data_IF_532372335851
#
_entry.id   IF_532372335851
#
_cell.length_a   1.000
_cell.length_b   1.000
_cell.length_c   1.000
_cell.angle_alpha   90.00
_cell.angle_beta   90.00
_cell.angle_gamma   90.00
#
_symmetry.space_group_name_H-M   'P 1'
#
loop_
_entity.id
_entity.type
_entity.pdbx_description
1 polymer ?
#
# COMPACT_ATOMS: atom_id res chain seq x y z
N UNK A 1 12.24 1.09 1.82
CA UNK A 1 13.11 2.34 1.36
C UNK A 1 12.07 3.04 0.95
N UNK A 2 12.25 4.03 1.69
CA UNK A 2 11.13 5.19 1.61
C UNK A 2 10.99 6.22 0.53
N UNK A 3 10.14 6.35 -0.52
CA UNK A 3 9.82 7.44 -1.32
C UNK A 3 10.50 8.97 -1.12
N UNK A 4 10.94 9.68 0.16
CA UNK A 4 11.66 10.44 0.91
C UNK A 4 13.12 10.53 0.20
N UNK A 5 13.44 9.46 -0.05
CA UNK A 5 14.97 9.29 -0.34
C UNK A 5 15.16 9.65 -1.58
N UNK A 6 13.92 9.60 -2.25
CA UNK A 6 14.34 10.27 -3.87
C UNK A 6 13.90 11.71 -4.11
N UNK A 7 13.46 11.94 -3.13
CA UNK A 7 12.81 13.44 -3.83
C UNK A 7 13.73 14.25 -3.09
N UNK A 8 14.75 13.95 -2.15
CA UNK A 8 15.58 14.82 -1.31
C UNK A 8 16.57 14.98 -2.53
N UNK A 9 17.04 14.08 -3.28
CA UNK A 9 18.17 14.24 -4.34
C UNK A 9 17.71 15.00 -5.22
N UNK A 10 16.12 15.01 -5.76
CA UNK A 10 15.50 15.99 -6.76
C UNK A 10 15.41 17.81 -6.38
N UNK A 11 15.53 18.03 -4.70
CA UNK A 11 15.75 19.20 -3.92
C UNK A 11 17.17 19.34 -4.55
N UNK A 12 17.96 18.70 -3.92
CA UNK A 12 19.52 19.16 -3.88
C UNK A 12 19.97 19.54 -5.37
N UNK A 13 19.31 18.69 -6.58
CA UNK A 13 19.59 19.44 -7.86
C UNK A 13 19.17 20.82 -8.32
N UNK A 14 17.40 20.63 -7.61
CA UNK A 14 16.56 21.99 -7.68
C UNK A 14 17.73 23.44 -7.65
N UNK A 15 18.85 23.37 -6.34
CA UNK A 15 19.55 24.18 -5.95
C UNK A 15 20.97 24.80 -6.19
N UNK A 16 20.52 24.50 -7.72
CA UNK A 16 22.05 24.58 -8.73
C UNK A 16 21.44 25.68 -10.20
N UNK A 17 20.13 25.81 -9.79
CA UNK A 17 19.86 27.20 -10.36
C UNK A 17 18.71 27.67 -10.15
N UNK A 18 18.78 28.95 -9.58
CA UNK A 18 17.75 29.89 -8.27
C UNK A 18 17.78 31.01 -9.70
N UNK A 19 16.59 30.52 -10.64
CA UNK A 19 16.45 31.51 -11.56
C UNK A 19 15.38 32.30 -11.14
N UNK A 20 15.88 33.89 -11.89
CA UNK A 20 14.58 34.81 -10.67
C UNK A 20 13.36 34.93 -11.67
N UNK A 21 12.42 35.01 -10.61
CA UNK A 21 10.89 34.70 -11.22
C UNK A 21 10.73 36.10 -12.20
N UNK A 22 10.72 36.13 -13.22
CA UNK A 22 10.36 37.60 -14.27
C UNK A 22 9.24 37.72 -13.42
N UNK A 23 8.82 39.23 -13.10
CA UNK A 23 7.94 39.73 -12.85
C UNK A 23 6.79 40.27 -14.19
N UNK A 24 5.69 39.49 -14.58
CA UNK A 24 5.00 39.43 -16.08
C UNK A 24 4.19 40.91 -15.78
N UNK A 25 4.43 41.81 -15.03
CA UNK A 25 3.86 43.23 -15.34
C UNK A 25 5.03 44.50 -15.46
N UNK A 26 5.87 43.95 -15.14
CA UNK A 26 7.04 44.57 -15.44
C UNK A 26 7.76 44.60 -17.04
N UNK A 27 7.28 43.68 -17.65
CA UNK A 27 7.70 43.25 -19.13
C UNK A 27 7.04 44.76 -19.81
N UNK A 28 8.51 45.15 -21.13
CA UNK A 28 8.20 46.24 -21.29
C UNK A 28 7.31 45.98 -22.97
N UNK A 29 6.50 46.79 -23.09
CA UNK A 29 5.40 46.80 -23.85
C UNK A 29 6.01 46.66 -25.52
N UNK A 30 7.14 48.10 -25.57
CA UNK A 30 7.68 48.46 -26.73
C UNK A 30 8.34 47.29 -27.50
N UNK A 31 7.73 46.86 -28.49
CA UNK A 31 8.51 45.59 -29.13
C UNK A 31 10.27 45.95 -29.54
N UNK A 32 10.36 47.42 -29.59
CA UNK A 32 11.99 48.03 -29.72
C UNK A 32 12.86 47.56 -28.69
N UNK A 33 12.69 47.66 -27.31
CA UNK A 33 12.57 47.45 -26.05
C UNK A 33 12.49 46.10 -25.20
N UNK A 34 12.00 45.05 -26.12
CA UNK A 34 11.50 43.68 -25.91
C UNK A 34 13.19 43.06 -25.95
N UNK A 35 13.53 42.47 -24.81
CA UNK A 35 14.86 41.59 -23.84
C UNK A 35 14.32 40.50 -25.29
N UNK A 36 15.27 39.62 -26.49
CA UNK A 36 15.00 38.52 -26.75
C UNK A 36 14.48 37.30 -25.91
N UNK A 37 13.52 36.20 -26.34
CA UNK A 37 13.06 35.68 -25.78
C UNK A 37 14.14 34.81 -25.11
N UNK A 38 15.08 34.11 -25.79
CA UNK A 38 16.05 33.49 -25.34
C UNK A 38 16.88 33.99 -24.29
N UNK A 39 17.04 35.14 -23.93
CA UNK A 39 17.13 35.92 -22.71
C UNK A 39 16.76 35.25 -20.97
N UNK A 40 15.61 34.82 -21.12
CA UNK A 40 14.70 34.06 -20.30
C UNK A 40 14.97 32.57 -20.20
N UNK A 41 14.74 32.46 -18.95
CA UNK A 41 14.97 30.53 -19.02
C UNK A 41 13.88 29.89 -19.48
N UNK A 42 14.26 28.94 -19.99
CA UNK A 42 13.67 28.09 -20.93
C UNK A 42 11.70 27.79 -20.28
N UNK A 43 11.39 27.60 -18.97
CA UNK A 43 10.57 27.40 -18.14
C UNK A 43 9.52 28.47 -18.24
N UNK A 44 10.58 29.30 -18.27
CA UNK A 44 9.08 30.69 -18.32
C UNK A 44 8.78 31.19 -19.46
N UNK A 45 9.60 30.78 -20.66
CA UNK A 45 9.55 31.49 -21.91
C UNK A 45 8.60 31.80 -22.43
N UNK A 46 7.35 30.66 -22.14
CA UNK A 46 6.12 30.77 -22.32
C UNK A 46 5.10 31.16 -21.50
N UNK A 47 5.31 31.28 -20.44
CA UNK A 47 4.47 31.96 -19.57
C UNK A 47 4.64 33.78 -20.24
N UNK A 48 6.09 34.25 -20.29
CA UNK A 48 6.67 35.32 -21.21
C UNK A 48 6.11 35.86 -22.19
N UNK A 49 5.76 34.86 -23.07
CA UNK A 49 5.33 35.03 -24.19
C UNK A 49 3.71 35.21 -24.35
N UNK A 50 3.06 34.40 -23.39
CA UNK A 50 1.67 34.88 -22.92
C UNK A 50 1.62 36.41 -22.43
N UNK A 51 1.95 36.30 -21.60
CA UNK A 51 1.89 37.83 -20.66
C UNK A 51 2.31 38.93 -22.04
N UNK A 52 3.32 39.02 -22.74
CA UNK A 52 3.32 39.55 -24.24
C UNK A 52 1.99 39.58 -24.93
N UNK A 53 1.89 38.59 -25.07
CA UNK A 53 0.54 38.34 -26.22
C UNK A 53 -0.89 39.30 -25.40
N UNK A 54 -1.13 39.52 -24.22
CA UNK A 54 -2.29 39.59 -23.19
C UNK A 54 -2.16 41.29 -23.13
N UNK A 55 -0.81 42.02 -23.22
CA UNK A 55 -0.70 43.22 -23.45
C UNK A 55 -0.80 43.93 -24.53
N UNK A 56 -1.19 43.15 -25.52
CA UNK A 56 -2.03 44.25 -26.78
C UNK A 56 -0.72 44.20 -27.63
N UNK A 57 -1.08 44.34 -28.56
CA UNK A 57 0.37 45.24 -29.93
C UNK A 57 0.41 47.01 -29.41
N UNK A 58 2.04 47.46 -29.36
CA UNK A 58 1.94 47.93 -28.95
C UNK A 58 1.74 49.18 -30.53
N UNK A 59 1.13 50.17 -30.01
CA UNK A 59 0.75 51.69 -30.84
C UNK A 59 1.02 52.64 -29.99
N UNK A 60 1.75 53.14 -31.21
CA UNK A 60 2.66 54.56 -30.44
C UNK A 60 1.82 55.59 -31.13
N UNK A 61 0.31 56.22 -30.28
CA UNK A 61 -0.64 56.72 -30.57
C UNK A 61 0.59 58.24 -30.79
N UNK A 62 0.12 59.32 -31.40
CA UNK A 62 0.56 60.62 -32.03
C UNK A 62 2.09 60.49 -32.36
N UNK A 63 2.55 59.41 -33.03
CA UNK A 63 4.24 59.43 -33.22
C UNK A 63 4.08 60.48 -34.75
N UNK A 64 4.70 61.07 -34.97
CA UNK A 64 5.16 61.21 -36.31
C UNK A 64 6.11 60.69 -36.93
N UNK A 65 5.39 60.10 -37.54
CA UNK A 65 5.87 58.69 -38.18
C UNK A 65 7.00 59.34 -39.97
N UNK A 66 8.32 59.25 -39.43
CA UNK A 66 9.17 60.18 -40.72
C UNK A 66 9.02 59.33 -42.21
N UNK A 67 8.72 60.41 -43.02
CA UNK A 67 8.79 59.50 -44.35
C UNK A 67 9.76 59.28 -44.76
N UNK A 68 9.66 57.93 -45.47
CA UNK A 68 11.50 57.49 -46.66
C UNK A 68 10.85 57.23 -48.14
N UNK A 69 12.37 57.88 -48.56
CA UNK A 69 11.88 57.98 -49.99
C UNK A 69 12.02 56.49 -50.49
N UNK A 70 10.72 56.10 -51.46
CA UNK A 70 11.11 55.00 -52.27
C UNK A 70 10.65 54.78 -53.60
N UNK A 71 11.46 54.66 -54.59
CA UNK A 71 11.69 55.39 -56.28
C UNK A 71 11.08 56.84 -55.97
N UNK A 72 11.55 57.83 -55.91
CA UNK A 72 11.42 58.68 -55.94
C UNK A 72 10.23 59.51 -55.19
N UNK A 73 9.27 58.71 -54.36
CA UNK A 73 7.97 59.31 -53.86
C UNK A 73 8.19 58.80 -52.31
N UNK A 74 8.27 60.63 -51.59
CA UNK A 74 7.74 60.41 -49.83
C UNK A 74 6.87 59.92 -49.88
N UNK A 75 7.04 58.71 -49.21
CA UNK A 75 6.15 58.00 -48.39
C UNK A 75 6.12 57.86 -46.79
N UNK A 76 4.93 57.58 -46.05
CA UNK A 76 5.25 57.52 -44.76
C UNK A 76 4.39 56.69 -44.22
N UNK A 77 4.20 56.24 -42.96
CA UNK A 77 3.10 54.92 -42.42
C UNK A 77 2.05 55.92 -41.94
N UNK A 78 0.60 55.33 -42.15
CA UNK A 78 -0.19 55.76 -41.78
C UNK A 78 -1.20 55.21 -40.30
N UNK A 79 -1.45 56.23 -38.92
CA UNK A 79 -1.66 55.67 -38.11
C UNK A 79 -2.85 55.58 -38.36
N UNK A 80 -3.68 55.76 -38.75
CA UNK A 80 -5.67 55.07 -38.98
C UNK A 80 -5.68 53.67 -39.34
N UNK A 81 -4.45 53.08 -39.96
CA UNK A 81 -4.21 51.53 -40.02
C UNK A 81 -4.38 50.83 -38.74
N UNK A 82 -3.83 51.51 -37.49
CA UNK A 82 -4.32 50.80 -36.32
C UNK A 82 -5.50 50.33 -36.17
N UNK A 83 -6.17 51.43 -36.53
CA UNK A 83 -7.97 51.30 -36.27
C UNK A 83 -8.35 50.28 -37.18
N UNK A 84 -8.17 49.98 -37.93
CA UNK A 84 -8.59 48.89 -38.95
C UNK A 84 -7.87 47.44 -38.40
N UNK A 85 -6.71 47.33 -37.66
CA UNK A 85 -6.07 46.53 -37.60
C UNK A 85 -5.52 46.49 -36.18
N UNK A 86 -5.68 47.04 -35.20
CA UNK A 86 -6.26 46.73 -33.71
C UNK A 86 -5.27 45.68 -33.25
N UNK A 87 -5.80 44.54 -33.77
CA UNK A 87 -5.93 43.72 -33.04
C UNK A 87 -4.17 42.20 -33.13
N UNK A 88 -3.92 42.98 -34.55
CA UNK A 88 -2.63 42.50 -34.87
C UNK A 88 -1.87 42.98 -35.11
N UNK A 89 -1.77 44.52 -35.78
CA UNK A 89 -0.76 45.11 -36.50
C UNK A 89 0.19 45.55 -35.49
N UNK A 90 1.51 45.44 -35.49
CA UNK A 90 2.40 46.00 -34.25
C UNK A 90 3.77 46.31 -35.24
N UNK A 91 4.07 47.98 -34.36
CA UNK A 91 4.27 49.36 -35.32
C UNK A 91 6.16 48.94 -35.93
N UNK A 92 6.72 47.67 -34.87
CA UNK A 92 8.41 47.57 -35.18
C UNK A 92 8.20 46.53 -36.62
N UNK A 93 7.78 45.96 -36.73
CA UNK A 93 7.49 44.42 -37.63
C UNK A 93 7.19 44.63 -38.82
N UNK A 94 6.50 46.27 -38.74
CA UNK A 94 5.87 46.42 -40.47
C UNK A 94 6.69 47.79 -40.57
N UNK A 95 7.43 48.41 -39.64
CA UNK A 95 8.05 50.30 -40.10
C UNK A 95 9.41 49.95 -40.34
N UNK A 96 10.25 49.03 -39.20
CA UNK A 96 11.48 49.06 -40.00
C UNK A 96 12.08 47.15 -40.63
N UNK A 97 11.60 46.22 -40.78
CA UNK A 97 11.88 44.84 -40.81
C UNK A 97 11.58 44.14 -41.61
N UNK A 98 10.45 44.59 -42.40
CA UNK A 98 9.57 43.53 -43.55
C UNK A 98 8.41 44.00 -44.37
N UNK A 99 8.27 44.84 -44.50
CA UNK A 99 7.38 45.14 -45.11
C UNK A 99 7.09 46.60 -46.20
N UNK A 100 7.40 46.17 -47.40
CA UNK A 100 8.23 47.04 -48.67
C UNK A 100 6.58 47.21 -49.56
N UNK A 101 5.34 47.49 -49.20
CA UNK A 101 3.84 48.34 -49.36
C UNK A 101 3.24 48.81 -48.63
N UNK A 102 3.81 49.28 -47.49
CA UNK A 102 3.33 49.92 -46.55
C UNK A 102 2.41 51.02 -46.95
N UNK A 103 1.95 51.40 -47.91
CA UNK A 103 1.60 52.78 -48.82
C UNK A 103 0.00 52.06 -49.24
N UNK A 104 0.03 50.51 -49.19
CA UNK A 104 -1.02 50.27 -49.65
C UNK A 104 -1.76 48.95 -49.10
N UNK A 105 -3.13 49.33 -48.49
CA UNK A 105 -4.05 48.92 -47.60
C UNK A 105 -3.98 47.85 -48.10
N UNK A 106 -4.29 47.04 -49.93
CA UNK A 106 -4.62 46.06 -49.72
C UNK A 106 -3.32 45.08 -49.58
N UNK A 107 -2.18 45.45 -49.38
CA UNK A 107 -0.97 44.29 -49.26
C UNK A 107 -0.98 43.78 -47.97
N UNK A 108 -1.75 44.71 -46.99
CA UNK A 108 -2.13 44.22 -45.60
C UNK A 108 -3.42 43.25 -45.72
N UNK A 109 -4.40 43.41 -46.64
CA UNK A 109 -5.47 42.49 -46.36
C UNK A 109 -4.70 41.10 -47.00
N UNK A 110 -4.10 40.87 -47.97
CA UNK A 110 -3.49 39.92 -48.93
C UNK A 110 -2.17 38.99 -47.38
N UNK A 111 -1.83 39.99 -46.74
CA UNK A 111 -0.91 39.02 -45.55
C UNK A 111 -1.75 38.49 -44.93
N UNK A 112 -2.69 38.96 -44.30
CA UNK A 112 -4.11 38.42 -43.15
C UNK A 112 -4.56 37.45 -43.96
N UNK A 113 -4.58 37.50 -45.51
CA UNK A 113 -4.53 36.01 -45.93
C UNK A 113 -3.87 34.67 -46.45
N UNK A 114 -2.82 35.16 -46.13
CA UNK A 114 -1.54 34.55 -45.99
C UNK A 114 -1.17 33.28 -45.14
N UNK A 115 -0.59 32.14 -45.74
CA UNK A 115 -0.61 30.75 -45.04
C UNK A 115 0.86 30.95 -44.08
N UNK A 116 1.39 31.96 -43.82
CA UNK A 116 2.40 32.19 -42.28
C UNK A 116 1.47 32.94 -41.82
N UNK A 117 0.61 33.79 -41.68
CA UNK A 117 -0.08 34.72 -41.05
C UNK A 117 -1.08 33.45 -40.13
N UNK A 118 -1.77 33.13 -41.26
CA UNK A 118 -2.90 31.72 -40.76
C UNK A 118 -1.87 30.98 -39.65
N UNK A 119 -0.90 30.05 -40.03
CA UNK A 119 0.26 29.43 -39.13
C UNK A 119 0.47 30.26 -37.56
N UNK A 120 0.85 31.38 -38.01
CA UNK A 120 1.25 32.39 -36.68
C UNK A 120 0.03 32.43 -36.07
N UNK A 121 -1.39 33.02 -36.14
CA UNK A 121 -2.60 32.78 -35.50
C UNK A 121 -2.76 31.90 -34.99
N UNK A 122 -2.66 30.29 -35.69
CA UNK A 122 -3.23 29.27 -35.21
C UNK A 122 -1.85 28.94 -33.77
N UNK A 123 -0.60 29.27 -34.08
CA UNK A 123 0.35 29.09 -33.08
C UNK A 123 0.17 29.83 -31.69
N UNK A 124 -0.05 31.10 -31.78
CA UNK A 124 -1.04 31.90 -30.81
C UNK A 124 -1.70 31.29 -29.91
N UNK A 125 -3.12 30.82 -30.79
CA UNK A 125 -3.97 30.15 -30.08
C UNK A 125 -4.00 28.84 -29.50
N UNK A 126 -2.95 27.81 -30.25
CA UNK A 126 -2.65 26.82 -29.13
C UNK A 126 -1.67 27.38 -27.83
N UNK A 127 -1.19 28.15 -28.23
CA UNK A 127 0.24 29.10 -27.05
C UNK A 127 -0.54 29.18 -25.66
N UNK A 128 -1.76 29.97 -25.96
CA UNK A 128 -2.87 30.52 -25.02
C UNK A 128 -3.88 29.73 -24.25
N UNK A 129 -4.01 28.61 -25.07
CA UNK A 129 -4.80 27.57 -24.73
C UNK A 129 -3.78 26.72 -23.64
N UNK A 130 -4.04 27.19 -22.08
CA UNK A 130 -2.81 25.77 -21.04
C UNK A 130 -3.57 24.87 -20.94
N UNK A 131 -4.62 24.48 -21.31
CA UNK A 131 -5.11 22.71 -21.31
C UNK A 131 -4.16 21.96 -22.05
N UNK A 132 -3.52 22.61 -22.93
CA UNK A 132 -3.04 21.51 -24.04
C UNK A 132 -1.58 21.96 -23.83
N UNK A 133 -1.40 22.83 -22.90
CA UNK A 133 0.31 22.50 -22.00
C UNK A 133 1.31 20.90 -21.99
N UNK A 134 2.30 20.90 -21.64
CA UNK A 134 3.21 19.94 -21.13
C UNK A 134 2.64 19.67 -20.02
N UNK A 135 2.56 20.62 -19.46
CA UNK A 135 2.33 20.46 -17.63
C UNK A 135 1.18 19.90 -17.11
N UNK A 136 0.33 20.26 -18.04
CA UNK A 136 -1.60 20.09 -18.04
C UNK A 136 -1.50 18.43 -18.87
N UNK A 137 -0.51 18.28 -19.62
CA UNK A 137 -0.65 16.89 -20.09
C UNK A 137 0.27 15.81 -19.10
N UNK A 138 1.54 16.43 -18.34
CA UNK A 138 1.84 15.25 -17.63
C UNK A 138 0.91 15.24 -16.12
N UNK A 139 0.00 16.25 -15.46
CA UNK A 139 -0.68 16.30 -14.55
C UNK A 139 -1.54 15.31 -14.65
N UNK A 140 -2.14 15.53 -16.58
CA UNK A 140 -3.61 14.25 -16.61
C UNK A 140 -2.64 12.97 -16.33
N UNK A 141 -2.06 12.94 -17.02
CA UNK A 141 -1.47 11.54 -17.11
C UNK A 141 -0.90 10.99 -15.67
N UNK A 142 -0.45 11.55 -14.46
CA UNK A 142 -0.06 11.34 -13.36
C UNK A 142 -1.74 10.91 -12.63
N UNK A 143 -2.59 11.34 -12.73
CA UNK A 143 -3.64 11.37 -12.07
C UNK A 143 -4.77 9.94 -12.69
N UNK A 144 -4.39 9.86 -14.34
CA UNK A 144 -4.78 8.55 -15.02
C UNK A 144 -3.96 7.92 -13.97
N UNK A 145 -2.76 7.26 -14.38
CA UNK A 145 -1.67 6.40 -13.72
C UNK A 145 -2.11 6.11 -12.14
N UNK A 146 -2.20 7.20 -11.52
CA UNK A 146 -2.65 7.14 -9.87
C UNK A 146 -3.82 6.59 -9.78
N UNK A 147 -4.95 6.74 -10.79
CA UNK A 147 -6.30 6.10 -10.70
C UNK A 147 -6.45 4.58 -10.98
N UNK A 148 -5.71 4.53 -12.25
CA UNK A 148 -5.41 3.09 -12.95
C UNK A 148 -4.81 1.57 -11.44
N UNK A 149 -3.82 2.82 -10.97
CA UNK A 149 -2.98 2.06 -9.16
C UNK A 149 -3.77 1.89 -8.60
N UNK A 150 -4.98 2.48 -8.13
CA UNK A 150 -6.05 2.39 -7.17
C UNK A 150 -6.91 1.22 -7.80
N UNK A 151 -7.27 1.34 -8.81
CA UNK A 151 -7.95 -0.04 -9.47
C UNK A 151 -7.62 -1.22 -9.17
N UNK A 152 -5.88 -1.03 -9.43
CA UNK A 152 -5.55 -2.54 -9.19
C UNK A 152 -5.63 -2.53 -7.97
N UNK A 153 -4.84 -2.09 -6.78
CA UNK A 153 -4.46 -2.30 -5.43
C UNK A 153 -6.42 -2.73 -4.82
N UNK A 154 -7.42 -2.23 -5.05
CA UNK A 154 -8.74 -2.65 -4.82
C UNK A 154 -8.87 -3.68 -4.99
N UNK A 155 -8.94 -4.39 -6.56
CA UNK A 155 -8.85 -5.35 -7.12
C UNK A 155 -7.64 -6.51 -6.26
N UNK A 156 -6.49 -6.13 -5.91
CA UNK A 156 -5.73 -6.90 -5.18
C UNK A 156 -6.31 -7.02 -3.60
N UNK A 157 -6.71 -5.74 -3.13
CA UNK A 157 -7.41 -6.59 -1.93
C UNK A 157 -8.94 -6.79 -1.41
N UNK A 158 -9.04 -7.35 -2.58
CA UNK A 158 -11.06 -7.99 -2.72
C UNK A 158 -10.19 -9.47 -3.40
N UNK A 159 -9.52 -9.33 -4.37
CA UNK A 159 -8.24 -11.21 -3.93
C UNK A 159 -8.00 -11.34 -2.58
N UNK A 160 -7.17 -10.46 -2.02
CA UNK A 160 -7.30 -11.10 -0.72
C UNK A 160 -8.63 -11.45 0.50
N UNK A 161 -9.46 -10.55 0.57
CA UNK A 161 -10.85 -11.04 1.25
C UNK A 161 -11.28 -11.81 0.72
N UNK A 162 -11.59 -12.62 -0.57
CA UNK A 162 -11.71 -13.27 -0.71
C UNK A 162 -11.30 -15.14 -0.49
N UNK A 163 -9.95 -14.40 -0.59
CA UNK A 163 -8.98 -15.96 0.00
C UNK A 163 -9.19 -15.93 1.52
N UNK A 164 -9.04 -14.61 2.16
CA UNK A 164 -9.46 -14.89 3.61
C UNK A 164 -10.58 -15.59 4.10
N UNK A 165 -11.47 -15.42 3.41
CA UNK A 165 -12.94 -15.60 3.70
C UNK A 165 -13.39 -17.27 2.96
N UNK A 166 -11.96 -17.78 2.35
CA UNK A 166 -12.11 -19.02 2.25
C UNK A 166 -11.34 -19.85 2.69
N UNK A 167 -9.98 -19.56 3.65
CA UNK A 167 -9.14 -19.90 4.20
C UNK A 167 -8.12 -20.75 3.30
N UNK A 168 -8.15 -19.84 1.91
CA UNK A 168 -7.29 -20.45 1.13
C UNK A 168 -5.66 -19.00 0.92
N UNK A 169 -4.67 -19.93 0.79
CA UNK A 169 -3.39 -19.62 0.47
C UNK A 169 -3.31 -18.17 -0.48
N UNK A 170 -2.53 -17.39 -0.10
CA UNK A 170 -2.12 -16.27 -0.75
C UNK A 170 -1.67 -16.57 -1.71
N UNK A 171 -0.39 -17.61 -1.96
CA UNK A 171 0.44 -18.10 -3.18
C UNK A 171 0.23 -19.74 -2.98
N UNK A 172 -0.68 -19.98 -3.71
CA UNK A 172 -0.43 -21.66 -4.01
C UNK A 172 0.70 -22.34 -4.12
N UNK A 173 0.81 -23.88 -4.10
CA UNK A 173 2.27 -23.91 -4.32
C UNK A 173 2.58 -24.62 -6.28
N UNK A 174 1.50 -24.31 -7.17
CA UNK A 174 1.77 -23.97 -8.20
C UNK A 174 1.86 -22.45 -8.86
N UNK A 175 2.23 -21.74 -9.65
CA UNK A 175 2.38 -20.97 -10.49
C UNK A 175 1.92 -21.06 -11.43
N UNK A 176 1.27 -22.20 -12.18
CA UNK A 176 0.94 -22.73 -13.19
C UNK A 176 -0.56 -21.72 -13.44
N UNK A 177 -0.77 -21.15 -14.52
CA UNK A 177 -1.47 -20.13 -14.97
C UNK A 177 -3.11 -20.98 -14.99
N UNK A 178 -3.32 -22.27 -14.88
CA UNK A 178 -4.53 -22.95 -15.17
C UNK A 178 -4.88 -23.04 -13.50
N UNK A 179 -4.69 -22.73 -12.84
CA UNK A 179 -5.51 -22.65 -11.35
C UNK A 179 -6.56 -21.57 -11.31
N UNK A 180 -7.58 -22.37 -10.98
CA UNK A 180 -9.16 -21.76 -10.77
C UNK A 180 -9.55 -20.93 -9.90
N UNK A 181 -8.29 -20.45 -9.43
CA UNK A 181 -7.80 -19.16 -8.35
C UNK A 181 -8.01 -17.89 -9.21
N UNK A 182 -9.37 -17.14 -8.50
CA UNK A 182 -9.86 -16.11 -9.33
C UNK A 182 -8.42 -14.88 -9.49
N UNK A 183 -7.45 -15.07 -8.53
CA UNK A 183 -6.39 -14.12 -8.46
C UNK A 183 -5.78 -13.88 -10.07
N UNK A 184 -5.73 -14.73 -10.96
CA UNK A 184 -5.08 -14.32 -12.12
C UNK A 184 -6.34 -13.47 -13.11
N UNK A 185 -7.10 -13.41 -13.27
CA UNK A 185 -8.53 -12.89 -13.97
C UNK A 185 -8.50 -11.41 -14.14
N UNK A 186 -8.56 -10.89 -12.73
CA UNK A 186 -8.31 -9.53 -12.72
C UNK A 186 -7.08 -8.47 -12.73
N UNK A 187 -6.37 -9.29 -12.65
CA UNK A 187 -4.74 -8.76 -13.21
C UNK A 187 -3.79 -8.78 -14.29
N UNK A 188 -4.58 -9.91 -14.85
CA UNK A 188 -4.44 -10.33 -16.75
C UNK A 188 -3.81 -9.07 -17.02
N UNK A 189 -4.84 -8.21 -16.92
CA UNK A 189 -5.14 -6.97 -18.15
C UNK A 189 -4.14 -5.59 -17.70
N UNK A 190 -3.48 -6.02 -17.02
CA UNK A 190 -2.61 -4.71 -16.30
C UNK A 190 -0.88 -4.73 -17.15
N UNK A 191 -0.48 -3.47 -17.38
CA UNK A 191 0.93 -4.03 -17.85
C UNK A 191 1.81 -4.32 -16.71
N UNK A 192 3.01 -5.64 -17.84
CA UNK A 192 3.99 -6.53 -16.70
C UNK A 192 4.09 -6.05 -15.74
N UNK A 193 4.35 -4.72 -15.65
CA UNK A 193 5.41 -4.06 -14.31
C UNK A 193 4.48 -3.45 -13.38
N UNK A 194 3.05 -3.77 -13.79
CA UNK A 194 2.12 -3.08 -12.76
C UNK A 194 1.11 -3.85 -12.10
N UNK A 195 1.15 -5.17 -12.29
CA UNK A 195 0.06 -6.64 -12.05
C UNK A 195 -0.03 -6.98 -10.28
N UNK A 196 1.12 -5.87 -9.64
CA UNK A 196 1.14 -5.87 -7.81
C UNK A 196 1.24 -7.20 -7.47
N UNK A 197 2.12 -8.17 -8.72
CA UNK A 197 2.03 -9.53 -7.92
C UNK A 197 3.10 -9.61 -7.10
N UNK A 198 4.48 -8.89 -7.07
CA UNK A 198 5.65 -8.80 -6.59
C UNK A 198 5.52 -9.08 -5.09
N UNK A 199 6.42 -10.10 -4.40
CA UNK A 199 6.36 -10.88 -3.19
C UNK A 199 6.44 -9.35 -1.84
N UNK A 200 7.01 -8.40 -2.14
CA UNK A 200 7.45 -7.29 -0.97
C UNK A 200 5.72 -6.71 -1.14
N UNK A 201 5.12 -6.10 -2.37
CA UNK A 201 3.80 -5.91 -2.33
C UNK A 201 2.79 -6.46 -1.39
N UNK A 202 3.15 -7.56 -1.61
CA UNK A 202 2.50 -9.06 -1.57
C UNK A 202 2.24 -8.92 0.24
N UNK A 203 3.58 -8.71 0.73
CA UNK A 203 3.66 -9.00 1.85
C UNK A 203 3.20 -7.68 2.80
N UNK A 204 3.27 -6.28 2.23
CA UNK A 204 2.69 -5.01 2.64
C UNK A 204 1.35 -5.20 2.80
N UNK A 205 0.51 -5.41 2.01
CA UNK A 205 -0.98 -5.80 1.88
C UNK A 205 -1.65 -6.68 3.25
N UNK A 206 -0.88 -8.11 3.30
CA UNK A 206 -1.00 -8.47 4.08
C UNK A 206 -0.54 -8.19 5.55
N UNK A 207 0.23 -7.45 5.58
CA UNK A 207 0.55 -6.71 7.08
C UNK A 207 -0.46 -6.09 7.20
N UNK A 208 -1.03 -4.45 6.43
CA UNK A 208 -1.56 -4.06 6.78
C UNK A 208 -3.01 -4.81 6.79
N UNK A 209 -3.42 -5.57 6.35
CA UNK A 209 -4.50 -6.38 6.80
C UNK A 209 -4.35 -7.20 7.75
N UNK A 210 -2.87 -7.62 8.90
CA UNK A 210 -3.28 -7.77 10.03
C UNK A 210 -3.25 -6.81 10.99
N UNK A 211 -2.98 -5.61 10.64
CA UNK A 211 -2.84 -4.56 11.57
C UNK A 211 -4.20 -3.82 11.61
N UNK A 212 -4.91 -4.14 10.58
CA UNK A 212 -6.39 -3.57 10.61
C UNK A 212 -7.18 -4.48 11.28
N UNK A 213 -7.17 -6.46 11.15
CA UNK A 213 -7.55 -7.18 11.86
C UNK A 213 -7.06 -6.63 13.70
N UNK A 214 -6.08 -6.61 13.67
CA UNK A 214 -5.69 -6.52 15.36
C UNK A 214 -6.50 -5.17 15.58
N UNK A 215 -6.52 -3.77 14.97
CA UNK A 215 -7.18 -2.55 15.68
C UNK A 215 -8.81 -3.08 15.65
N UNK A 216 -9.25 -4.08 14.91
CA UNK A 216 -10.55 -4.67 14.87
C UNK A 216 -10.81 -5.28 16.64
N UNK A 217 -9.57 -6.37 16.89
CA UNK A 217 -9.47 -6.72 17.96
C UNK A 217 -9.27 -6.27 19.08
N UNK A 218 -8.27 -5.20 19.09
CA UNK A 218 -8.07 -4.26 20.34
C UNK A 218 -9.04 -3.28 20.80
N UNK A 219 -9.75 -2.81 19.18
CA UNK A 219 -10.67 -1.98 20.09
C UNK A 219 -11.76 -2.57 20.39
N UNK A 220 -12.41 -3.88 20.07
CA UNK A 220 -13.66 -4.34 20.41
C UNK A 220 -13.36 -4.87 21.92
N UNK A 221 -11.62 -5.29 21.99
CA UNK A 221 -11.17 -5.80 23.54
C UNK A 221 -11.09 -4.30 24.77
N UNK A 222 -11.02 -2.99 24.29
CA UNK A 222 -11.12 -1.46 24.52
C UNK A 222 -10.07 -1.47 25.98
N UNK A 223 -10.63 -1.21 26.98
CA UNK A 223 -10.05 -1.11 28.24
C UNK A 223 -10.30 -2.55 28.93
N UNK A 224 -11.13 -3.09 28.39
CA UNK A 224 -11.09 -4.62 29.83
C UNK A 224 -10.30 -5.17 30.04
N UNK A 225 -10.26 -6.35 30.44
CA UNK A 225 -9.41 -7.77 30.86
C UNK A 225 -9.28 -8.45 30.46
N UNK A 226 -8.12 -8.99 30.37
CA UNK A 226 -8.27 -10.53 29.21
C UNK A 226 -7.12 -11.50 29.69
N UNK A 227 -7.65 -12.68 29.09
CA UNK A 227 -6.36 -13.59 29.47
C UNK A 227 -5.68 -13.86 28.15
N UNK A 228 -4.22 -14.32 28.41
CA UNK A 228 -3.37 -14.93 27.08
C UNK A 228 -3.67 -16.36 27.53
N UNK A 229 -3.34 -17.03 26.25
CA UNK A 229 -3.13 -18.20 25.50
C UNK A 229 -1.78 -18.21 24.62
N UNK A 230 -1.14 -19.23 25.24
CA UNK A 230 0.34 -19.08 24.33
C UNK A 230 0.75 -20.36 24.43
N UNK A 231 1.05 -21.11 22.92
CA UNK A 231 1.51 -22.23 22.71
C UNK A 231 2.56 -22.22 21.44
N UNK A 232 4.18 -23.19 22.15
CA UNK A 232 4.87 -23.36 21.36
C UNK A 232 4.97 -24.48 20.25
N UNK A 233 5.25 -24.07 18.95
CA UNK A 233 5.69 -24.55 17.73
C UNK A 233 6.94 -24.66 17.12
N UNK A 234 7.17 -25.77 16.10
CA UNK A 234 8.25 -25.02 15.38
C UNK A 234 7.86 -25.63 14.14
N UNK A 235 8.51 -24.43 13.07
CA UNK A 235 8.33 -24.68 11.36
C UNK A 235 8.92 -25.37 10.86
N UNK A 236 8.89 -25.59 9.48
CA UNK A 236 9.34 -27.02 8.34
C UNK A 236 10.97 -26.09 8.44
N UNK A 237 11.41 -25.24 8.42
CA UNK A 237 12.78 -25.35 8.91
C UNK A 237 13.37 -25.44 10.27
N UNK A 238 13.00 -25.77 11.38
CA UNK A 238 12.71 -26.28 12.64
C UNK A 238 13.20 -25.13 13.44
N UNK A 239 12.38 -23.84 13.26
CA UNK A 239 12.56 -22.74 14.08
C UNK A 239 11.65 -22.67 14.76
N UNK A 240 11.76 -21.73 16.01
CA UNK A 240 10.89 -22.17 17.25
C UNK A 240 9.93 -20.90 16.88
N UNK A 241 8.23 -20.90 17.26
CA UNK A 241 7.80 -20.36 16.68
C UNK A 241 6.35 -20.31 18.23
N UNK A 242 5.99 -18.73 18.23
CA UNK A 242 5.24 -18.65 19.60
C UNK A 242 4.15 -18.07 19.16
N UNK A 243 2.92 -18.54 18.81
CA UNK A 243 1.57 -18.70 18.90
C UNK A 243 0.94 -17.99 20.03
N UNK A 244 -0.03 -16.39 19.95
CA UNK A 244 -0.71 -15.58 21.04
C UNK A 244 -2.61 -16.01 20.60
N UNK A 245 -2.67 -16.30 21.30
CA UNK A 245 -4.49 -15.67 21.63
C UNK A 245 -4.88 -15.23 22.72
N UNK A 246 -6.25 -14.19 22.61
CA UNK A 246 -6.47 -13.43 24.02
C UNK A 246 -7.94 -13.93 24.10
N UNK A 247 -8.15 -14.00 24.98
CA UNK A 247 -9.33 -14.33 25.14
C UNK A 247 -9.84 -13.21 26.06
N UNK A 248 -11.50 -12.50 25.72
CA UNK A 248 -12.01 -11.52 26.65
C UNK A 248 -13.52 -11.41 26.22
N UNK A 249 -13.77 -10.33 27.11
CA UNK A 249 -15.61 -10.31 26.72
C UNK A 249 -15.48 -8.77 25.85
N UNK A 250 -16.14 -9.25 24.75
CA UNK A 250 -16.25 -8.26 23.90
C UNK A 250 -17.32 -7.16 24.12
N UNK A 251 -17.74 -5.95 23.85
CA UNK A 251 -18.51 -5.17 24.06
C UNK A 251 -20.02 -5.65 23.81
N UNK A 252 -20.35 -6.52 23.83
CA UNK A 252 -21.70 -7.08 23.43
C UNK A 252 -21.81 -8.10 24.71
N UNK A 253 -20.84 -8.07 25.33
CA UNK A 253 -20.68 -8.73 26.26
C UNK A 253 -20.93 -10.33 26.32
N UNK A 254 -19.73 -10.86 25.33
CA UNK A 254 -19.62 -12.61 24.97
C UNK A 254 -18.27 -12.83 24.93
N UNK A 255 -18.37 -13.83 25.45
CA UNK A 255 -16.47 -14.02 25.81
C UNK A 255 -15.91 -14.55 24.21
N UNK A 256 -15.29 -14.42 23.59
CA UNK A 256 -14.34 -14.40 22.43
C UNK A 256 -12.85 -14.75 22.65
N UNK A 257 -12.79 -15.38 21.88
CA UNK A 257 -11.14 -15.85 21.43
C UNK A 257 -10.89 -15.47 20.50
N UNK A 258 -9.51 -14.95 20.20
CA UNK A 258 -8.78 -14.50 19.04
C UNK A 258 -7.65 -14.48 19.01
N UNK A 259 -7.04 -15.60 17.78
CA UNK A 259 -5.86 -15.61 17.50
C UNK A 259 -5.32 -13.95 17.37
N UNK A 260 -4.08 -14.10 18.27
CA UNK A 260 -3.21 -11.98 17.51
C UNK A 260 -2.27 -12.34 16.68
N UNK A 261 -1.69 -13.30 16.69
CA UNK A 261 -0.46 -13.69 15.84
C UNK A 261 0.53 -14.59 16.53
N UNK A 262 1.44 -15.18 15.09
CA UNK A 262 2.91 -16.07 15.30
C UNK A 262 3.92 -15.26 15.56
N UNK A 263 5.02 -15.69 16.41
CA UNK A 263 6.20 -15.20 16.56
C UNK A 263 7.51 -15.67 16.46
N UNK A 264 8.24 -15.43 15.76
CA UNK A 264 9.28 -16.79 15.87
C UNK A 264 10.00 -16.37 16.73
N UNK A 265 10.80 -17.00 17.45
CA UNK A 265 11.73 -16.97 19.18
C UNK A 265 12.68 -17.42 18.60
N UNK A 266 13.97 -17.03 18.99
CA UNK A 266 14.98 -17.32 18.60
C UNK A 266 15.68 -18.73 20.27
N UNK A 267 14.80 -19.05 20.88
CA UNK A 267 14.52 -19.98 21.80
C UNK A 267 13.43 -19.85 22.88
N UNK A 268 13.55 -21.22 23.63
CA UNK A 268 12.25 -21.57 24.06
C UNK A 268 12.02 -21.25 25.91
N UNK A 269 13.04 -20.49 26.42
CA UNK A 269 13.08 -19.88 27.36
C UNK A 269 12.18 -19.22 28.16
N UNK A 270 11.68 -19.63 29.56
CA UNK A 270 10.64 -18.90 29.92
C UNK A 270 10.93 -17.54 29.93
N UNK A 271 11.85 -16.73 29.51
CA UNK A 271 12.62 -15.54 29.90
C UNK A 271 11.85 -14.77 28.52
N UNK A 272 12.56 -15.79 27.34
CA UNK A 272 12.53 -15.13 25.55
C UNK A 272 11.11 -15.27 25.83
N UNK A 273 10.22 -15.95 25.64
CA UNK A 273 8.69 -16.30 25.74
C UNK A 273 7.58 -15.12 26.08
N UNK A 274 8.38 -14.76 27.83
CA UNK A 274 7.53 -14.22 28.44
C UNK A 274 7.99 -12.55 27.30
N UNK A 275 9.57 -12.06 27.10
CA UNK A 275 9.62 -10.89 26.51
C UNK A 275 9.11 -10.96 25.40
N UNK A 276 9.27 -11.87 24.36
CA UNK A 276 8.30 -12.04 22.82
C UNK A 276 6.76 -11.56 24.03
N UNK A 277 6.04 -12.12 24.43
CA UNK A 277 4.96 -11.66 24.97
C UNK A 277 4.19 -10.58 24.97
N UNK A 278 5.20 -9.50 25.63
CA UNK A 278 4.98 -8.44 26.24
C UNK A 278 5.45 -7.84 24.86
N UNK A 279 6.61 -8.04 24.17
CA UNK A 279 6.64 -7.08 22.68
C UNK A 279 5.13 -7.13 21.61
N UNK A 280 4.92 -8.32 21.94
CA UNK A 280 3.88 -8.42 20.85
C UNK A 280 2.58 -7.56 21.46
N UNK A 281 2.38 -8.10 22.93
CA UNK A 281 1.17 -6.61 23.99
C UNK A 281 1.73 -5.35 23.54
N UNK A 282 2.93 -4.72 23.35
CA UNK A 282 3.18 -3.57 23.92
C UNK A 282 3.04 -2.59 22.36
N UNK A 283 3.22 -3.62 20.78
CA UNK A 283 2.85 -3.25 20.03
C UNK A 283 1.27 -2.83 19.73
N UNK A 284 0.41 -3.57 20.41
CA UNK A 284 -1.34 -3.41 20.54
C UNK A 284 -1.57 -2.73 21.36
N UNK A 285 -0.88 -2.06 22.37
CA UNK A 285 -1.09 -0.82 23.09
C UNK A 285 -1.83 -1.49 24.95
N UNK A 286 -1.82 -3.15 24.71
CA UNK A 286 -2.55 -3.45 25.32
C UNK A 286 -1.18 -3.79 26.77
N UNK A 287 -1.78 -3.49 28.09
CA UNK A 287 -1.21 -3.47 29.40
C UNK A 287 -0.78 -4.66 29.62
N UNK A 288 0.03 -5.35 30.39
CA UNK A 288 0.47 -6.89 30.83
C UNK A 288 -0.61 -6.97 32.03
N UNK A 289 -0.62 -5.96 32.73
CA UNK A 289 -1.27 -5.67 34.32
C UNK A 289 -2.59 -5.48 33.86
N UNK A 290 -3.23 -6.18 32.72
CA UNK A 290 -4.57 -6.10 32.17
C UNK A 290 -4.85 -7.72 32.14
N UNK A 291 -4.43 -8.74 32.30
CA UNK A 291 -4.00 -10.13 32.27
C UNK A 291 -4.53 -10.01 33.65
N UNK A 292 -5.57 -11.85 33.13
CA UNK A 292 -6.55 -12.19 34.59
C UNK A 292 -6.14 -13.35 34.53
N UNK A 293 -5.92 -14.04 33.18
CA UNK A 293 -5.89 -15.47 32.80
C UNK A 293 -4.49 -15.98 31.87
N UNK A 294 -4.00 -16.65 32.31
CA UNK A 294 -3.22 -17.44 31.64
C UNK A 294 -3.55 -19.23 31.26
N UNK A 295 -2.81 -19.56 30.16
CA UNK A 295 -3.13 -20.61 29.61
C UNK A 295 -1.91 -21.46 28.81
N UNK A 296 -1.38 -22.09 29.53
CA UNK A 296 -0.15 -22.70 28.70
C UNK A 296 -0.20 -24.02 28.08
N UNK A 297 0.67 -24.62 27.79
CA UNK A 297 1.05 -26.29 27.78
C UNK A 297 1.89 -27.10 29.45
N UNK A 298 1.73 -27.88 29.30
CA UNK A 298 2.70 -28.50 30.11
C UNK A 298 4.19 -28.25 30.57
N UNK A 299 4.75 -28.07 29.28
CA UNK A 299 6.09 -27.59 29.45
C UNK A 299 6.62 -27.23 30.40
N UNK A 300 7.78 -27.32 31.06
CA UNK A 300 8.30 -26.71 32.34
C UNK A 300 9.08 -25.11 32.00
N UNK A 301 9.35 -25.12 30.33
CA UNK A 301 9.61 -23.59 30.48
C UNK A 301 8.50 -22.71 30.58
N UNK A 302 7.31 -23.64 30.40
CA UNK A 302 5.95 -22.98 30.40
C UNK A 302 4.55 -22.52 31.30
N UNK A 303 5.31 -23.97 32.11
CA UNK A 303 4.02 -24.08 33.53
C UNK A 303 4.91 -24.28 34.70
N UNK A 304 5.96 -24.40 35.09
CA UNK A 304 7.40 -24.94 35.95
C UNK A 304 6.79 -23.66 37.07
N UNK A 305 7.20 -24.50 38.17
CA UNK A 305 6.73 -23.52 39.45
C UNK A 305 7.80 -22.40 39.42
N UNK A 306 8.84 -22.50 39.30
CA UNK A 306 9.95 -21.72 39.92
C UNK A 306 10.11 -20.75 38.60
N UNK A 307 10.34 -21.13 37.74
CA UNK A 307 11.34 -20.81 36.85
C UNK A 307 10.16 -20.19 34.74
N UNK A 308 9.15 -21.53 34.97
CA UNK A 308 8.15 -21.29 34.33
C UNK A 308 7.63 -19.70 33.50
N UNK A 309 7.36 -19.80 32.61
CA UNK A 309 6.53 -18.45 32.14
C UNK A 309 5.31 -18.21 32.31
N UNK A 310 4.48 -19.12 33.20
CA UNK A 310 3.36 -19.27 34.13
C UNK A 310 3.97 -17.83 35.57
N UNK A 311 4.38 -18.66 36.07
CA UNK A 311 5.40 -17.96 37.59
C UNK A 311 6.31 -16.46 37.08
N UNK A 312 6.63 -16.39 36.03
CA UNK A 312 6.97 -15.06 35.76
C UNK A 312 6.35 -14.13 35.46
N UNK A 313 5.09 -14.69 34.63
CA UNK A 313 3.94 -13.27 34.38
C UNK A 313 3.07 -13.45 35.81
N UNK A 314 2.65 -14.48 36.73
CA UNK A 314 2.07 -14.32 37.97
C UNK A 314 2.53 -13.33 38.74
N UNK A 315 4.50 -13.37 39.13
CA UNK A 315 4.78 -13.05 39.94
C UNK A 315 4.92 -11.09 39.67
N UNK A 316 4.66 -10.66 38.39
CA UNK A 316 4.53 -9.20 38.06
C UNK A 316 3.23 -8.80 37.82
N UNK A 317 2.31 -9.48 37.85
CA UNK A 317 0.94 -9.44 37.86
C UNK A 317 -0.29 -10.41 38.37
N UNK A 318 0.13 -10.00 39.73
CA UNK A 318 -0.74 -10.95 40.68
C UNK A 318 -2.11 -11.16 40.49
N UNK A 319 -2.68 -10.84 39.92
CA UNK A 319 -3.87 -10.81 39.36
C UNK A 319 -4.19 -11.96 38.01
N UNK A 320 -3.19 -12.37 37.01
CA UNK A 320 -2.94 -13.52 36.13
C UNK A 320 -2.84 -14.75 36.90
N UNK A 321 -4.21 -15.19 36.90
CA UNK A 321 -4.81 -16.57 37.44
C UNK A 321 -4.01 -17.51 36.26
N UNK A 322 -3.60 -18.67 36.24
CA UNK A 322 -3.54 -19.90 35.77
C UNK A 322 -4.71 -20.72 35.52
N UNK A 323 -5.47 -21.20 34.45
CA UNK A 323 -6.33 -21.43 33.64
C UNK A 323 -5.49 -23.25 33.84
N UNK A 324 -5.79 -24.03 34.43
CA UNK A 324 -5.37 -25.34 33.55
C UNK A 324 -6.91 -26.51 34.49
N UNK A 325 -7.54 -26.36 33.17
CA UNK A 325 -8.59 -27.27 33.36
C UNK A 325 -8.70 -28.75 34.09
N UNK A 326 -7.88 -29.56 33.50
CA UNK A 326 -7.16 -30.93 33.82
C UNK A 326 -6.43 -30.75 35.30
N UNK A 327 -5.94 -29.42 35.25
CA UNK A 327 -5.35 -29.74 37.00
C UNK A 327 -6.40 -29.45 38.00
N UNK A 328 -7.11 -28.32 37.71
CA UNK A 328 -8.25 -28.05 38.84
C UNK A 328 -9.20 -28.99 38.75
N UNK A 329 -9.30 -30.01 37.69
CA UNK A 329 -10.16 -31.00 37.67
C UNK A 329 -9.50 -32.32 38.82
N UNK A 330 -8.43 -32.41 38.56
CA UNK A 330 -7.99 -33.50 39.05
C UNK A 330 -7.98 -33.55 40.96
N UNK A 331 -8.13 -31.63 41.42
CA UNK A 331 -8.39 -31.40 42.62
C UNK A 331 -9.82 -32.07 43.14
N UNK A 332 -10.57 -32.64 42.34
CA UNK A 332 -11.79 -33.57 42.38
C UNK A 332 -11.49 -34.94 42.55
N UNK A 333 -11.82 -35.80 43.36
CA UNK A 333 -11.59 -36.92 43.86
C UNK A 333 -11.84 -37.96 42.80
N UNK A 334 -13.54 -37.87 42.41
CA UNK A 334 -13.65 -38.90 41.28
C UNK A 334 -12.98 -38.48 39.81
N UNK A 335 -12.82 -37.28 39.47
CA UNK A 335 -12.35 -37.27 38.43
C UNK A 335 -10.71 -37.70 38.41
N UNK A 336 -9.92 -37.45 39.68
CA UNK A 336 -8.75 -37.97 39.75
C UNK A 336 -8.99 -39.29 39.35
N UNK A 337 -9.63 -39.78 40.06
CA UNK A 337 -9.72 -41.28 40.43
C UNK A 337 -10.27 -42.16 38.71
N UNK A 338 -11.06 -41.31 37.84
CA UNK A 338 -11.00 -41.45 36.47
C UNK A 338 -9.70 -41.32 35.98
N UNK A 339 -9.19 -40.64 36.01
CA UNK A 339 -7.80 -40.43 35.54
C UNK A 339 -6.51 -41.30 35.57
N UNK A 340 -7.09 -41.38 37.06
CA UNK A 340 -6.19 -42.71 37.67
C UNK A 340 -6.17 -44.65 36.94
N UNK A 341 -7.68 -44.90 36.51
CA UNK A 341 -7.75 -46.08 35.96
C UNK A 341 -7.58 -45.72 34.75
N UNK A 342 -8.35 -44.43 33.35
CA UNK A 342 -7.75 -44.38 32.38
C UNK A 342 -5.72 -44.72 32.73
N UNK A 343 -5.29 -44.27 33.40
CA UNK A 343 -3.68 -44.16 33.04
C UNK A 343 -3.35 -45.72 33.31
N UNK A 344 -3.86 -46.66 34.33
CA UNK A 344 -3.21 -48.03 34.86
C UNK A 344 -4.27 -48.65 33.28
N UNK A 345 -5.09 -48.10 32.84
CA UNK A 345 -5.36 -49.20 31.69
C UNK A 345 -4.77 -48.56 30.02
N UNK A 346 -4.24 -47.34 30.57
CA UNK A 346 -3.07 -47.15 28.90
C UNK A 346 -1.72 -47.94 29.32
N UNK A 347 -1.47 -47.99 30.47
CA UNK A 347 -0.16 -48.80 31.12
C UNK A 347 -0.46 -50.43 30.86
N UNK A 348 -1.42 -50.78 30.94
CA UNK A 348 -1.70 -52.31 30.79
C UNK A 348 -1.93 -52.52 29.53
N UNK A 349 -2.48 -51.74 28.63
CA UNK A 349 -2.42 -51.92 27.26
C UNK A 349 -0.81 -51.38 26.32
N UNK A 350 -0.30 -50.43 26.97
CA UNK A 350 0.62 -50.02 26.40
C UNK A 350 2.19 -50.63 26.50
N UNK A 351 2.32 -51.96 27.57
CA UNK A 351 3.25 -52.48 27.74
C UNK A 351 3.35 -53.63 26.95
N UNK A 352 1.90 -54.05 26.94
CA UNK A 352 1.79 -55.44 25.77
C UNK A 352 1.62 -55.38 24.63
N UNK A 353 2.57 -55.96 24.09
CA UNK A 353 2.73 -55.40 22.61
C UNK A 353 1.39 -56.35 21.86
N UNK A 354 0.98 -57.76 22.61
CA UNK A 354 0.38 -58.83 21.84
C UNK A 354 -1.77 -57.44 21.69
N UNK A 355 -1.56 -56.63 22.89
CA UNK A 355 -3.03 -56.03 23.09
C UNK A 355 -3.03 -54.86 22.05
N UNK A 356 -1.50 -54.17 21.59
CA UNK A 356 -1.53 -52.87 21.17
C UNK A 356 -1.82 -53.20 19.90
N UNK A 357 -0.93 -54.10 19.19
CA UNK A 357 -1.66 -54.90 18.20
C UNK A 357 -3.02 -55.07 17.66
N UNK A 358 -3.62 -55.92 18.75
CA UNK A 358 -5.33 -56.48 18.61
C UNK A 358 -5.57 -54.86 18.19
N UNK A 359 -5.58 -53.86 19.37
CA UNK A 359 -6.38 -52.55 19.24
C UNK A 359 -5.62 -51.85 18.04
N UNK A 360 -4.92 -52.00 17.52
CA UNK A 360 -4.52 -51.32 15.82
C UNK A 360 -5.56 -52.46 14.87
N UNK A 361 -5.18 -53.20 14.67
CA UNK A 361 -6.45 -54.18 13.76
C UNK A 361 -7.51 -53.52 13.92
N UNK A 362 -8.52 -53.34 15.24
CA UNK A 362 -9.81 -53.45 15.32
C UNK A 362 -10.13 -51.65 15.11
N UNK A 363 -9.24 -50.55 15.16
CA UNK A 363 -9.56 -49.17 14.84
C UNK A 363 -9.16 -49.67 13.55
N UNK A 364 -7.95 -50.12 12.84
CA UNK A 364 -8.02 -50.12 11.09
C UNK A 364 -9.32 -50.59 10.48
N UNK A 365 -9.85 -51.88 11.00
CA UNK A 365 -10.81 -52.29 10.63
C UNK A 365 -12.44 -51.25 10.35
N UNK A 366 -12.39 -50.49 11.56
CA UNK A 366 -13.32 -49.53 11.82
C UNK A 366 -12.96 -48.42 10.88
N UNK A 367 -11.67 -48.04 10.60
CA UNK A 367 -11.67 -46.58 9.84
C UNK A 367 -11.88 -47.64 8.45
N UNK A 368 -11.56 -48.64 8.17
CA UNK A 368 -12.06 -48.92 6.89
C UNK A 368 -13.53 -49.10 6.51
N UNK A 369 -14.47 -49.78 7.40
CA UNK A 369 -15.52 -49.93 7.55
C UNK A 369 -16.42 -48.31 7.39
N UNK A 370 -15.90 -47.15 8.26
CA UNK A 370 -16.22 -45.80 8.21
C UNK A 370 -15.81 -45.41 6.57
N UNK A 371 -14.75 -45.42 5.79
CA UNK A 371 -14.24 -45.22 4.72
C UNK A 371 -15.24 -45.67 3.93
N UNK A 372 -15.83 -46.92 4.10
CA UNK A 372 -16.64 -47.91 3.08
C UNK A 372 -18.39 -47.26 2.78
N UNK A 373 -18.41 -46.80 4.40
CA UNK A 373 -20.13 -45.96 4.60
C UNK A 373 -19.81 -44.60 3.79
N UNK A 374 -18.99 -44.27 3.58
CA UNK A 374 -18.94 -42.85 3.03
C UNK A 374 -18.87 -41.66 4.18
N UNK A 375 -18.55 -42.51 5.66
CA UNK A 375 -18.08 -41.58 7.08
C UNK A 375 -17.03 -40.72 7.10
N UNK A 376 -16.28 -41.02 6.49
CA UNK A 376 -14.67 -40.88 6.20
C UNK A 376 -13.96 -40.18 5.05
N UNK A 377 -13.72 -39.42 4.23
CA UNK A 377 -12.72 -38.97 3.14
C UNK A 377 -11.49 -39.88 3.32
N UNK A 378 -10.84 -40.13 2.14
CA UNK A 378 -9.54 -40.45 1.83
C UNK A 378 -8.33 -39.69 1.50
N UNK A 379 -7.42 -39.61 1.94
CA UNK A 379 -6.39 -38.66 1.32
C UNK A 379 -5.06 -38.60 1.74
N UNK A 380 -4.31 -38.09 1.10
CA UNK A 380 -2.55 -37.85 2.04
C UNK A 380 -2.38 -37.60 3.41
N UNK A 381 -2.45 -38.10 4.32
CA UNK A 381 -2.26 -37.55 5.61
C UNK A 381 -3.33 -37.78 6.81
N UNK A 382 -4.26 -38.48 5.92
CA UNK A 382 -6.04 -38.24 6.67
C UNK A 382 -5.76 -40.11 7.09
N UNK A 383 -6.49 -39.82 8.45
CA UNK A 383 -6.92 -41.57 9.06
C UNK A 383 -5.58 -42.19 9.45
N UNK A 384 -4.28 -42.05 9.58
CA UNK A 384 -3.20 -41.90 10.09
C UNK A 384 -3.35 -42.60 11.69
N UNK A 385 -2.39 -43.27 11.81
CA UNK A 385 -2.04 -44.95 12.82
C UNK A 385 -1.65 -43.64 13.84
N UNK A 386 -2.63 -43.17 14.71
CA UNK A 386 -2.14 -42.09 16.59
C UNK A 386 -1.54 -43.50 17.05
N UNK A 387 -0.14 -43.22 17.69
CA UNK A 387 0.08 -43.69 18.47
C UNK A 387 -1.08 -43.63 19.68
N UNK A 388 -0.71 -44.50 20.61
CA UNK A 388 -1.49 -44.43 22.17
C UNK A 388 -0.18 -43.42 23.23
N UNK A 389 -0.79 -41.95 22.98
CA UNK A 389 0.12 -41.12 23.79
C UNK A 389 0.25 -41.79 25.22
N UNK A 390 0.93 -41.94 26.29
CA UNK A 390 1.21 -41.62 27.46
C UNK A 390 0.46 -40.25 28.17
N UNK A 391 0.42 -40.36 29.10
CA UNK A 391 -0.51 -39.54 29.99
C UNK A 391 1.26 -38.16 30.13
N UNK A 392 2.61 -38.69 30.05
CA UNK A 392 3.66 -37.76 30.29
C UNK A 392 4.23 -37.39 28.96
N UNK A 393 3.47 -37.84 27.62
CA UNK A 393 4.18 -37.53 26.38
C UNK A 393 3.18 -36.65 25.79
N UNK A 394 3.65 -35.07 25.76
CA UNK A 394 3.50 -34.09 24.80
C UNK A 394 3.28 -34.23 24.04
#
# INVERSE_FOLDING_TARGET
MSLHMFYKKKEDIEQQQKYTKVDLNSLLVDTFERPSIELYHVNQRDEIRRAYLQKWPFHPLNHKFPPHDFGGKPQRFIESWFGDNKYWLEYNHFVKSGFKAWNRKSGIDKHKEGTIHIIAVQKCQSLMNQRQSITSAFEKQTSLKEKEYQTRLNASIDCVRFLLRKGLAFRGHNDKEDSNNKDHVVLKNAPKNSQMKCGEIQKDIVQACSDLILNVITGDLGNGFFAIFADESHDVSCKEQLALVLRFVNRKCEIVERFVGLRNVNDTSALSLKATIYDMLSKWNLSPTRIRGQCYDGASNMSGAFNGLKTLIMNETKSAHFLALVFVAKNHTTVNDFFDVVSQLLNIIGTSYKQRDELRKKQAAKVMAALAEGDLESGTGLNQELDIKRPSDT
#
